data_IF_298972544733
#
_entry.id   IF_298972544733
#
_cell.length_a   1.000
_cell.length_b   1.000
_cell.length_c   1.000
_cell.angle_alpha   90.00
_cell.angle_beta   90.00
_cell.angle_gamma   90.00
#
_symmetry.space_group_name_H-M   'P 1'
#
loop_
_entity.id
_entity.type
_entity.pdbx_description
1 polymer ?
#
# COMPACT_ATOMS: atom_id res chain seq x y z
N UNK A 1 30.88 8.29 10.61
CA UNK A 1 30.62 9.33 9.72
C UNK A 1 30.19 8.92 8.57
N UNK A 2 29.04 8.68 7.67
CA UNK A 2 29.14 8.41 6.43
C UNK A 2 29.20 8.92 5.73
N UNK A 3 30.20 9.12 4.53
CA UNK A 3 30.28 9.86 3.23
C UNK A 3 29.48 10.28 2.67
N UNK A 4 29.38 11.35 2.60
CA UNK A 4 28.28 12.50 1.80
C UNK A 4 27.90 11.14 0.70
N UNK A 5 28.50 11.40 -0.38
CA UNK A 5 28.30 10.93 -1.72
C UNK A 5 27.95 8.95 -1.30
N UNK A 6 27.90 8.28 -0.08
CA UNK A 6 27.04 7.30 -0.03
C UNK A 6 25.26 7.70 0.00
N UNK A 7 25.56 8.07 1.21
CA UNK A 7 23.95 8.95 0.98
C UNK A 7 23.20 9.22 -0.21
N UNK A 8 24.04 9.95 -1.29
CA UNK A 8 23.57 10.41 -2.33
C UNK A 8 23.01 8.93 -2.93
N UNK A 9 23.74 7.75 -3.20
CA UNK A 9 24.02 6.96 -3.78
C UNK A 9 22.46 5.67 -3.28
N UNK A 10 22.31 5.43 -1.93
CA UNK A 10 21.06 4.84 -1.30
C UNK A 10 20.01 5.76 -1.44
N UNK A 11 20.02 6.65 -1.88
CA UNK A 11 18.95 8.00 -1.93
C UNK A 11 18.09 7.54 -3.83
N UNK A 12 19.67 7.62 -4.45
CA UNK A 12 18.80 7.19 -5.90
C UNK A 12 18.90 5.88 -6.24
N UNK A 13 19.35 4.34 -5.45
CA UNK A 13 19.21 3.18 -5.59
C UNK A 13 17.47 3.42 -5.23
N UNK A 14 16.89 3.77 -3.46
CA UNK A 14 15.72 3.71 -3.37
C UNK A 14 14.39 4.35 -4.19
N UNK A 15 14.81 5.33 -4.71
CA UNK A 15 13.83 6.05 -6.32
C UNK A 15 14.06 5.13 -7.05
N UNK A 16 14.88 4.07 -7.59
CA UNK A 16 14.79 3.73 -8.83
C UNK A 16 13.91 2.22 -8.38
N UNK A 17 14.23 1.57 -7.44
CA UNK A 17 13.35 0.63 -6.55
C UNK A 17 11.85 0.76 -6.23
N UNK A 18 11.49 2.34 -6.01
CA UNK A 18 9.94 2.35 -5.81
C UNK A 18 9.86 3.23 -7.26
N UNK A 19 10.42 3.68 -7.78
CA UNK A 19 10.10 3.69 -9.47
C UNK A 19 9.62 2.48 -10.69
N UNK A 20 10.42 1.24 -9.98
CA UNK A 20 9.98 -0.16 -10.77
C UNK A 20 8.42 -0.61 -9.80
N UNK A 21 8.90 -0.48 -8.50
CA UNK A 21 7.60 -1.06 -7.71
C UNK A 21 6.12 -0.32 -8.54
N UNK A 22 6.14 1.33 -8.67
CA UNK A 22 5.07 1.79 -9.42
C UNK A 22 4.73 1.14 -10.53
N UNK A 23 5.87 0.90 -11.58
CA UNK A 23 5.63 0.44 -12.53
C UNK A 23 4.73 -1.04 -12.66
N UNK A 24 5.45 -2.13 -11.59
CA UNK A 24 4.49 -3.14 -11.34
C UNK A 24 3.37 -3.13 -11.13
N UNK A 25 2.90 -2.31 -9.84
CA UNK A 25 1.67 -2.02 -9.62
C UNK A 25 0.76 -1.53 -10.37
N UNK A 26 1.47 -0.76 -11.42
CA UNK A 26 -0.13 -0.04 -12.85
C UNK A 26 -0.02 -0.83 -13.81
N UNK A 27 0.94 -1.61 -13.97
CA UNK A 27 0.62 -3.08 -15.07
C UNK A 27 0.07 -4.53 -14.56
N UNK A 28 -0.07 -4.45 -12.98
CA UNK A 28 -0.72 -5.37 -12.20
C UNK A 28 -2.44 -5.07 -12.26
N UNK A 29 -2.46 -3.78 -12.28
CA UNK A 29 -4.32 -2.99 -12.14
C UNK A 29 -4.99 -3.79 -11.26
N UNK A 30 -4.32 -3.41 -10.01
CA UNK A 30 -4.99 -4.76 -8.53
C UNK A 30 -6.36 -3.94 -8.33
N UNK A 31 -7.27 -4.77 -8.01
CA UNK A 31 -8.25 -4.38 -8.01
C UNK A 31 -8.66 -3.70 -5.59
N UNK A 32 -7.36 -4.07 -5.19
CA UNK A 32 -6.76 -3.69 -3.84
C UNK A 32 -5.97 -3.98 -3.35
N UNK A 33 -5.14 -3.13 -2.69
CA UNK A 33 -3.44 -3.30 -2.08
C UNK A 33 -3.38 -3.29 -0.77
N UNK A 34 -2.25 -3.99 -0.67
CA UNK A 34 -2.42 -4.35 1.22
C UNK A 34 -1.04 -4.12 1.06
N UNK A 35 -0.48 -3.15 2.02
CA UNK A 35 0.86 -2.70 2.05
C UNK A 35 1.32 -2.73 3.53
N UNK A 36 1.72 -3.93 4.09
CA UNK A 36 2.11 -4.97 5.00
C UNK A 36 3.27 -4.15 6.30
N UNK A 37 4.12 -3.53 5.31
CA UNK A 37 5.21 -2.98 6.34
C UNK A 37 4.76 -1.44 6.63
N UNK A 38 5.62 -1.23 7.75
CA UNK A 38 5.68 0.14 8.24
C UNK A 38 6.33 0.78 7.60
N UNK A 39 7.54 0.64 7.18
CA UNK A 39 8.54 1.30 6.44
C UNK A 39 8.30 1.70 5.06
N UNK A 40 7.64 0.73 4.16
CA UNK A 40 6.86 0.60 3.02
C UNK A 40 5.57 1.46 3.22
N UNK A 41 4.65 1.76 4.25
CA UNK A 41 3.51 2.32 4.19
C UNK A 41 4.24 4.26 4.36
N UNK A 42 5.26 4.20 4.73
CA UNK A 42 5.75 5.82 4.95
C UNK A 42 6.31 6.27 3.48
N UNK A 43 6.90 5.19 2.81
CA UNK A 43 7.84 5.55 1.30
C UNK A 43 6.48 5.64 0.48
N UNK A 44 5.63 4.92 0.59
CA UNK A 44 4.44 4.99 0.12
C UNK A 44 3.66 6.65 -0.09
N UNK A 45 3.10 6.52 1.63
CA UNK A 45 2.53 8.32 1.92
C UNK A 45 3.83 9.55 1.59
N UNK A 46 5.26 9.47 1.39
CA UNK A 46 6.00 10.36 1.25
C UNK A 46 5.98 10.46 -0.13
N UNK A 47 5.42 10.36 -1.43
CA UNK A 47 5.46 10.74 -2.30
C UNK A 47 5.59 10.15 -3.60
N UNK A 48 5.40 8.31 -3.60
CA UNK A 48 5.24 7.51 -4.78
C UNK A 48 3.88 7.88 -5.43
N UNK A 49 3.28 8.07 -4.55
CA UNK A 49 1.56 7.94 -5.10
C UNK A 49 0.68 8.97 -4.00
N UNK A 50 -0.09 9.25 -4.87
CA UNK A 50 -0.97 10.07 -4.41
C UNK A 50 -2.26 9.55 -3.50
N UNK A 51 -2.37 9.38 -2.35
CA UNK A 51 -3.16 9.08 -1.74
C UNK A 51 -4.41 9.68 -0.60
N UNK A 52 -5.55 9.56 -0.98
CA UNK A 52 -6.36 10.07 -0.43
C UNK A 52 -7.25 8.93 1.24
N UNK A 53 -7.59 9.56 2.05
CA UNK A 53 -8.09 9.00 3.24
C UNK A 53 -9.43 8.97 2.78
N UNK A 54 -10.51 7.85 2.27
CA UNK A 54 -11.74 8.13 1.92
C UNK A 54 -12.59 7.34 3.26
N UNK A 55 -13.40 8.81 3.90
CA UNK A 55 -14.30 8.36 5.20
C UNK A 55 -15.51 7.16 4.92
N UNK A 56 -15.83 6.64 3.66
CA UNK A 56 -17.22 6.16 3.15
C UNK A 56 -16.93 4.71 3.43
N UNK A 57 -15.23 4.46 3.12
CA UNK A 57 -14.73 3.42 2.66
C UNK A 57 -13.96 2.90 3.99
N UNK A 58 -13.60 4.32 4.75
CA UNK A 58 -12.69 3.74 5.77
C UNK A 58 -11.21 3.55 5.82
N UNK A 59 -10.59 3.63 4.65
CA UNK A 59 -9.11 3.41 4.38
C UNK A 59 -8.82 3.95 3.26
N UNK A 60 -7.96 4.28 2.55
CA UNK A 60 -7.11 5.18 1.43
C UNK A 60 -7.22 4.78 0.46
N UNK A 61 -7.59 5.90 -0.37
CA UNK A 61 -7.44 5.61 -2.05
C UNK A 61 -6.14 6.13 -2.89
N UNK A 62 -5.61 4.94 -3.47
CA UNK A 62 -4.92 5.39 -4.34
C UNK A 62 -4.89 5.83 -5.95
N UNK A 63 -4.90 7.24 -6.21
CA UNK A 63 -5.19 7.48 -7.75
C UNK A 63 -3.79 7.93 -8.18
N UNK A 64 -3.56 8.11 -9.25
CA UNK A 64 -2.23 7.59 -10.27
C UNK A 64 -2.66 7.62 -11.86
N UNK A 65 -1.89 8.01 -12.59
CA UNK A 65 -2.45 7.57 -13.77
C UNK A 65 -1.96 6.12 -14.07
N UNK A 66 -3.03 5.39 -14.73
CA UNK A 66 -3.16 4.18 -14.81
C UNK A 66 -3.83 3.14 -13.87
N UNK A 67 -4.04 3.88 -12.53
CA UNK A 67 -4.65 3.32 -11.34
C UNK A 67 -5.52 4.34 -10.99
N UNK A 68 -7.53 4.24 -10.66
CA UNK A 68 -8.04 4.99 -10.90
C UNK A 68 -8.59 4.38 -9.42
N UNK A 69 -8.97 4.55 -8.17
CA UNK A 69 -10.01 4.76 -7.45
C UNK A 69 -9.55 3.51 -6.77
N UNK A 70 -8.44 2.99 -6.59
CA UNK A 70 -7.84 1.64 -5.90
C UNK A 70 -7.83 1.73 -4.10
N UNK A 71 -8.49 1.21 -3.71
CA UNK A 71 -8.45 1.24 -1.79
C UNK A 71 -7.47 0.65 -1.58
N UNK A 72 -6.08 0.94 -0.90
CA UNK A 72 -5.05 0.36 -0.06
C UNK A 72 -5.11 0.60 1.58
N UNK A 73 -4.56 -0.58 1.61
CA UNK A 73 -4.80 -0.81 3.37
C UNK A 73 -3.52 -0.36 3.63
N UNK A 74 -3.19 0.09 4.54
CA UNK A 74 -1.45 0.60 5.21
C UNK A 74 -1.71 -0.46 6.81
N UNK A 75 -1.12 -1.28 6.78
CA UNK A 75 -0.95 -2.17 8.14
C UNK A 75 0.24 -2.14 8.58
N UNK A 76 0.70 -1.85 9.88
CA UNK A 76 2.27 -1.94 10.42
C UNK A 76 1.87 -2.71 11.11
N UNK A 77 1.16 -3.65 10.72
CA UNK A 77 0.97 -5.00 11.95
C UNK A 77 1.84 -6.44 11.71
N UNK A 78 2.55 -6.66 10.36
CA UNK A 78 2.80 -7.99 9.89
C UNK A 78 4.24 -7.90 10.11
N UNK A 79 4.84 -6.97 10.65
CA UNK A 79 6.34 -6.74 10.79
C UNK A 79 7.26 -5.97 11.69
N UNK A 80 6.12 -5.91 13.00
CA UNK A 80 6.41 -5.75 14.75
C UNK A 80 6.76 -6.96 15.18
N UNK A 81 7.81 -7.16 16.39
CA UNK A 81 7.50 -8.25 17.01
C UNK A 81 6.34 -8.95 18.03
N UNK A 82 5.48 -8.25 17.86
CA UNK A 82 4.10 -8.43 18.86
C UNK A 82 3.49 -9.30 17.47
N UNK A 83 3.65 -10.30 17.30
CA UNK A 83 2.42 -10.73 16.58
C UNK A 83 1.26 -10.61 16.64
N UNK A 84 0.42 -10.66 14.98
CA UNK A 84 -0.85 -9.87 14.13
C UNK A 84 -2.14 -10.10 15.67
N UNK A 85 -2.58 -9.72 16.33
CA UNK A 85 -3.46 -9.91 17.56
C UNK A 85 -4.73 -10.65 16.88
N UNK A 86 -5.20 -11.90 17.05
CA UNK A 86 -6.24 -12.17 16.03
C UNK A 86 -7.43 -11.53 16.06
N UNK A 87 -7.49 -10.47 16.32
CA UNK A 87 -8.53 -9.36 16.76
C UNK A 87 -8.42 -8.70 15.06
N UNK A 88 -6.77 -8.14 15.05
CA UNK A 88 -6.63 -7.03 14.28
C UNK A 88 -6.64 -7.85 12.88
N UNK A 89 -6.41 -9.40 12.90
CA UNK A 89 -6.19 -9.78 11.57
C UNK A 89 -7.63 -10.31 10.98
N UNK A 90 -8.48 -10.83 11.77
CA UNK A 90 -9.85 -10.64 11.84
C UNK A 90 -10.47 -9.26 11.33
N UNK A 91 -10.19 -7.83 11.94
CA UNK A 91 -10.60 -7.01 11.22
C UNK A 91 -10.31 -6.78 9.82
N UNK A 92 -9.24 -7.01 9.73
CA UNK A 92 -8.56 -6.37 8.38
C UNK A 92 -9.54 -7.09 7.14
N UNK A 93 -9.15 -8.35 7.72
CA UNK A 93 -10.12 -9.47 6.53
C UNK A 93 -11.84 -8.86 6.29
N UNK A 94 -12.52 -8.56 7.87
CA UNK A 94 -13.97 -8.13 8.07
C UNK A 94 -13.84 -6.88 6.69
N UNK A 95 -12.85 -5.68 6.86
CA UNK A 95 -12.70 -4.15 6.60
C UNK A 95 -12.15 -4.65 4.70
N UNK A 96 -11.58 -5.82 4.81
CA UNK A 96 -11.51 -6.03 2.69
C UNK A 96 -12.66 -6.30 2.42
N UNK A 97 -13.71 -7.33 3.15
CA UNK A 97 -14.90 -7.51 2.61
C UNK A 97 -15.40 -6.48 2.23
N UNK A 98 -15.84 -5.80 3.45
CA UNK A 98 -16.21 -4.59 3.63
C UNK A 98 -16.78 -3.83 2.12
N UNK A 99 -14.92 -3.20 2.42
CA UNK A 99 -14.73 -2.25 1.19
C UNK A 99 -14.86 -2.84 -0.68
N UNK A 100 -14.87 -4.23 -0.44
CA UNK A 100 -15.14 -5.60 -1.89
C UNK A 100 -16.64 -5.35 -1.85
N UNK A 101 -17.54 -5.59 -1.29
CA UNK A 101 -19.16 -5.34 -1.28
C UNK A 101 -19.38 -3.98 -1.50
N UNK A 102 -19.01 -2.74 -0.99
CA UNK A 102 -19.25 -1.57 -1.06
C UNK A 102 -19.09 -0.74 -2.72
N UNK A 103 -17.66 -1.55 -2.77
CA UNK A 103 -17.46 -0.94 -4.69
C UNK A 103 -17.43 -1.91 -5.30
N UNK A 104 -18.43 -3.31 -4.62
CA UNK A 104 -18.93 -4.08 -6.53
C UNK A 104 -17.77 -4.90 -7.00
N UNK A 105 -16.73 -4.82 -5.89
CA UNK A 105 -15.15 -5.35 -6.81
C UNK A 105 -15.60 -6.77 -6.61
N UNK A 106 -16.00 -7.50 -7.48
CA UNK A 106 -16.07 -8.78 -8.22
C UNK A 106 -14.75 -9.99 -8.59
N UNK A 107 -14.57 -10.50 -7.75
CA UNK A 107 -13.62 -11.33 -8.13
C UNK A 107 -14.16 -13.19 -8.88
N UNK A 108 -14.37 -12.94 -10.05
CA UNK A 108 -13.90 -14.16 -10.76
C UNK A 108 -13.10 -15.02 -9.89
N UNK A 109 -13.92 -16.33 -9.35
CA UNK A 109 -13.18 -17.71 -8.99
C UNK A 109 -13.21 -18.07 -10.66
N UNK A 110 -12.01 -18.34 -10.82
CA UNK A 110 -11.91 -19.51 -11.80
C UNK A 110 -11.17 -20.34 -11.81
#
# INVERSE_FOLDING_TARGET
>A
MYRKDEKDLEKKFLMEQLAITKEIIVKATPSIIVVNNAYASRKIKQGIFHCEFDNEIGTYRLNEDGLNDIPIFFISMLTGQSALDKGSYERLIWHIKFVKEKLGINVNHQ
#
